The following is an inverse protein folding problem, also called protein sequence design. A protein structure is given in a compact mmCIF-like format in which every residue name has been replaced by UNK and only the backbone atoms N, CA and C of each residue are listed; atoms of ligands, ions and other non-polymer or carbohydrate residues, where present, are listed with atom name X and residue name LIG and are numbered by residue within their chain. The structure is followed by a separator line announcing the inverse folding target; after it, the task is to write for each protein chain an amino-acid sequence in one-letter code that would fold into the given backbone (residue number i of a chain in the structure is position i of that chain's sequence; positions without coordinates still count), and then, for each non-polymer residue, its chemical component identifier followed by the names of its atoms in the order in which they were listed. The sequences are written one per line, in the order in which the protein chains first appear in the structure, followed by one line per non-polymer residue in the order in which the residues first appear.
data_IF_668545301270
#
_entry.id   IF_668545301270
#
_cell.length_a   1.000
_cell.length_b   1.000
_cell.length_c   1.000
_cell.angle_alpha   90.00
_cell.angle_beta   90.00
_cell.angle_gamma   90.00
#
_symmetry.space_group_name_H-M   'P 1'
#
loop_
_entity.id
_entity.type
_entity.pdbx_description
1 polymer ?
#
# COMPACT_ATOMS: atom_id res chain seq x y z
N UNK A 1 -1.78 -15.58 -61.62
CA UNK A 1 -0.85 -15.60 -61.90
C UNK A 1 0.72 -15.88 -60.70
N UNK A 2 1.03 -16.91 -60.65
CA UNK A 2 2.16 -17.42 -60.99
C UNK A 2 3.47 -17.35 -60.88
N UNK A 3 4.00 -17.70 -59.90
CA UNK A 3 5.49 -18.62 -59.80
C UNK A 3 6.60 -17.49 -58.88
N UNK A 4 7.50 -18.24 -58.54
CA UNK A 4 8.06 -19.45 -58.60
C UNK A 4 9.56 -18.48 -58.44
N UNK A 5 10.31 -19.51 -57.54
CA UNK A 5 11.37 -20.34 -56.92
C UNK A 5 12.57 -20.47 -56.70
N UNK A 6 12.39 -21.46 -55.48
CA UNK A 6 13.68 -21.87 -54.51
C UNK A 6 15.06 -21.87 -55.18
N UNK A 7 15.88 -21.58 -54.33
CA UNK A 7 17.47 -22.34 -53.77
C UNK A 7 18.12 -22.02 -53.18
N UNK A 8 19.22 -22.55 -52.52
CA UNK A 8 19.67 -23.96 -52.62
C UNK A 8 20.66 -23.80 -50.93
N UNK A 9 20.26 -24.22 -49.74
CA UNK A 9 21.09 -25.67 -49.15
C UNK A 9 22.84 -24.73 -49.48
N UNK A 10 23.75 -24.69 -48.38
CA UNK A 10 24.80 -25.06 -48.22
C UNK A 10 25.53 -25.37 -46.74
N UNK A 11 25.39 -26.64 -46.42
CA UNK A 11 26.13 -26.81 -45.29
C UNK A 11 28.03 -26.74 -45.67
N UNK A 12 28.53 -26.34 -44.42
CA UNK A 12 29.79 -27.11 -44.41
C UNK A 12 30.52 -27.12 -42.63
N UNK A 13 30.37 -28.71 -42.32
CA UNK A 13 31.30 -29.56 -41.66
C UNK A 13 32.52 -28.48 -40.97
N UNK A 14 32.76 -29.58 -39.79
CA UNK A 14 33.76 -29.32 -38.75
C UNK A 14 34.81 -29.34 -39.19
N UNK A 15 35.75 -29.02 -38.19
CA UNK A 15 36.95 -29.52 -37.71
C UNK A 15 37.46 -29.46 -36.62
N UNK A 16 37.36 -30.81 -35.45
CA UNK A 16 38.04 -30.59 -34.56
C UNK A 16 39.61 -30.78 -34.94
N UNK A 17 40.43 -30.37 -33.83
CA UNK A 17 42.05 -30.78 -34.12
C UNK A 17 42.34 -30.58 -32.30
N UNK A 18 42.83 -32.06 -32.19
CA UNK A 18 43.53 -32.05 -30.67
C UNK A 18 45.00 -31.76 -30.44
N UNK A 19 45.65 -31.64 -29.27
CA UNK A 19 47.21 -32.35 -28.74
C UNK A 19 47.66 -31.07 -27.68
N UNK A 20 47.31 -31.65 -26.62
CA UNK A 20 48.53 -33.12 -25.70
C UNK A 20 49.55 -32.02 -25.55
N UNK A 21 50.02 -32.46 -24.60
CA UNK A 21 51.78 -32.46 -23.65
C UNK A 21 51.71 -31.70 -23.06
N UNK A 22 51.70 -31.97 -21.42
CA UNK A 22 53.12 -32.83 -20.41
C UNK A 22 53.68 -31.76 -19.80
N UNK A 23 54.00 -31.54 -18.95
CA UNK A 23 54.82 -32.59 -17.89
C UNK A 23 55.81 -31.61 -17.08
N UNK A 24 55.43 -31.76 -15.87
CA UNK A 24 56.31 -31.96 -14.55
C UNK A 24 57.52 -30.43 -13.97
N UNK A 25 57.74 -31.00 -12.40
CA UNK A 25 58.65 -30.78 -11.77
C UNK A 25 58.22 -29.77 -11.01
N UNK A 26 57.71 -29.96 -9.22
CA UNK A 26 58.92 -30.42 -7.96
C UNK A 26 59.75 -29.32 -7.60
N UNK A 27 59.67 -28.93 -6.60
CA UNK A 27 59.90 -29.26 -5.19
C UNK A 27 59.74 -28.11 -4.11
N UNK A 28 59.09 -28.64 -2.90
CA UNK A 28 59.68 -28.47 -1.11
C UNK A 28 60.44 -27.68 -1.16
N UNK A 29 60.22 -26.78 0.06
CA UNK A 29 60.69 -27.01 1.36
C UNK A 29 60.18 -25.98 2.39
N UNK A 30 59.58 -26.17 3.23
CA UNK A 30 60.21 -26.41 5.07
C UNK A 30 59.49 -24.59 5.40
N UNK A 31 58.63 -25.24 6.66
CA UNK A 31 59.18 -24.63 8.17
C UNK A 31 58.93 -23.14 8.24
N UNK A 32 58.20 -22.75 9.10
CA UNK A 32 58.24 -22.32 10.31
C UNK A 32 57.12 -22.23 11.16
N UNK A 33 57.10 -22.43 12.82
CA UNK A 33 55.94 -21.86 13.09
C UNK A 33 56.39 -20.91 13.76
N UNK A 34 55.06 -19.74 14.04
CA UNK A 34 54.73 -19.10 14.83
C UNK A 34 53.39 -18.91 15.14
N UNK A 35 52.82 -19.33 16.56
CA UNK A 35 51.81 -19.10 17.43
C UNK A 35 51.74 -17.46 17.44
N UNK A 36 50.19 -17.37 17.27
CA UNK A 36 49.39 -16.07 17.38
C UNK A 36 48.42 -16.61 17.88
N UNK A 37 48.09 -16.14 18.98
CA UNK A 37 46.60 -16.02 19.73
C UNK A 37 45.11 -15.83 18.65
N UNK A 38 43.99 -16.78 18.78
CA UNK A 38 43.15 -16.23 18.30
C UNK A 38 42.38 -15.42 19.69
N UNK A 39 42.26 -14.34 19.45
CA UNK A 39 41.10 -13.69 19.74
C UNK A 39 40.03 -13.88 19.64
N UNK A 40 39.14 -14.78 20.11
CA UNK A 40 37.91 -15.33 20.13
C UNK A 40 37.05 -13.64 20.44
N UNK A 41 36.69 -13.60 19.68
CA UNK A 41 35.45 -12.43 19.59
C UNK A 41 34.12 -13.35 20.23
N UNK A 42 33.30 -12.78 21.19
CA UNK A 42 32.53 -14.27 21.75
C UNK A 42 30.75 -13.52 20.99
N UNK A 43 31.32 -14.55 20.26
CA UNK A 43 29.92 -14.98 19.51
C UNK A 43 28.48 -14.40 19.60
N UNK A 44 27.68 -13.76 19.47
CA UNK A 44 26.37 -13.05 19.66
C UNK A 44 25.85 -14.41 19.30
N UNK A 45 25.50 -14.78 19.87
CA UNK A 45 24.22 -15.55 20.04
C UNK A 45 22.69 -15.15 20.07
N UNK A 46 22.84 -14.34 19.78
CA UNK A 46 21.12 -13.79 19.01
C UNK A 46 20.43 -14.78 18.04
N UNK A 47 19.63 -15.74 19.04
CA UNK A 47 18.78 -15.98 18.41
C UNK A 47 17.92 -14.71 17.54
N UNK A 48 18.09 -14.72 16.32
CA UNK A 48 17.15 -13.65 15.22
C UNK A 48 15.99 -13.96 15.26
N UNK A 49 15.01 -13.25 16.11
CA UNK A 49 13.58 -13.92 15.90
C UNK A 49 13.29 -13.42 14.76
N UNK A 50 12.63 -13.79 14.07
CA UNK A 50 11.96 -13.55 12.73
C UNK A 50 11.51 -11.77 12.34
N UNK A 51 11.88 -11.32 11.39
CA UNK A 51 11.27 -10.09 11.38
C UNK A 51 9.95 -10.07 11.42
N UNK A 52 8.93 -8.65 12.15
CA UNK A 52 7.71 -9.23 12.06
C UNK A 52 7.08 -7.40 11.21
N UNK A 53 6.26 -8.00 10.19
CA UNK A 53 6.09 -6.15 9.46
C UNK A 53 4.86 -6.20 9.23
N UNK A 54 4.16 -4.84 9.73
CA UNK A 54 3.08 -4.72 8.33
C UNK A 54 2.98 -3.53 6.99
N UNK A 55 2.24 -3.67 6.54
CA UNK A 55 2.14 -2.71 5.52
C UNK A 55 0.61 -2.37 5.07
N UNK A 56 0.36 -0.86 5.00
CA UNK A 56 -0.51 -0.41 4.45
C UNK A 56 -0.57 0.05 2.82
N UNK A 57 -0.96 -1.17 1.60
CA UNK A 57 -0.86 -1.06 0.20
C UNK A 57 -1.94 0.14 -0.47
N UNK A 58 -1.81 1.47 0.39
CA UNK A 58 -3.10 2.29 -0.64
C UNK A 58 -3.02 2.61 -1.74
N UNK A 59 -3.58 3.39 -1.97
CA UNK A 59 -3.67 3.99 -3.67
C UNK A 59 -3.04 5.24 -3.37
N UNK A 60 -2.73 5.66 -2.69
CA UNK A 60 -2.05 7.39 -2.49
C UNK A 60 -0.79 7.13 -1.79
N UNK A 61 -0.40 6.36 -1.04
CA UNK A 61 0.31 6.26 -0.26
C UNK A 61 0.54 4.59 0.05
N UNK A 62 1.52 4.20 0.45
CA UNK A 62 2.19 2.89 0.92
C UNK A 62 2.77 3.09 2.12
N UNK A 63 2.61 2.46 3.75
CA UNK A 63 3.14 2.72 4.84
C UNK A 63 3.48 1.50 5.33
N UNK A 64 4.93 1.38 5.58
CA UNK A 64 5.41 0.46 6.15
C UNK A 64 5.54 0.59 7.82
N UNK A 65 5.83 -0.57 8.51
CA UNK A 65 5.36 -0.63 9.95
C UNK A 65 6.07 -1.64 10.69
N UNK A 66 7.30 -1.88 11.61
CA UNK A 66 7.59 -2.46 12.24
C UNK A 66 8.06 -2.18 13.51
N UNK A 67 8.03 -3.24 14.43
CA UNK A 67 8.34 -2.70 15.70
C UNK A 67 10.25 -2.82 16.29
N UNK A 68 10.63 -1.93 16.20
CA UNK A 68 12.07 -2.13 16.99
C UNK A 68 12.29 -1.15 18.13
N UNK A 69 13.08 -1.76 19.17
CA UNK A 69 13.21 -1.30 20.62
C UNK A 69 11.60 -0.87 21.58
N UNK A 70 10.77 -1.85 21.12
CA UNK A 70 9.58 -1.67 21.98
C UNK A 70 8.71 -1.17 21.82
N UNK A 71 9.09 0.15 20.29
CA UNK A 71 8.48 1.30 19.60
C UNK A 71 8.16 0.35 18.35
N UNK A 72 6.85 1.08 17.60
CA UNK A 72 6.43 0.66 16.34
C UNK A 72 6.93 2.57 15.68
N UNK A 73 7.56 1.89 14.47
CA UNK A 73 8.76 2.94 13.86
C UNK A 73 7.74 2.70 12.42
N UNK A 74 7.77 4.29 11.49
CA UNK A 74 6.91 4.17 10.22
C UNK A 74 7.73 4.76 8.93
N UNK A 75 7.82 4.19 8.41
CA UNK A 75 8.46 4.94 7.02
C UNK A 75 7.09 4.94 6.03
N UNK A 76 7.31 5.90 4.67
CA UNK A 76 6.05 5.52 4.01
C UNK A 76 6.68 6.51 1.99
N UNK A 77 6.20 6.13 1.30
CA UNK A 77 6.14 6.41 0.27
C UNK A 77 4.93 6.87 -0.08
N UNK A 78 4.94 7.94 -1.65
CA UNK A 78 4.04 8.00 -2.45
C UNK A 78 3.39 6.92 -3.48
N UNK A 79 2.16 6.53 -3.80
CA UNK A 79 1.90 5.27 -4.85
C UNK A 79 1.80 6.14 -5.63
N UNK A 80 2.44 6.75 -6.53
CA UNK A 80 2.63 8.01 -7.63
C UNK A 80 3.97 7.55 -8.56
N UNK A 81 4.33 7.99 -9.73
CA UNK A 81 4.97 8.14 -10.04
C UNK A 81 5.15 8.90 -11.75
N UNK A 82 6.04 9.57 -12.37
CA UNK A 82 5.96 10.23 -13.79
C UNK A 82 6.81 9.82 -14.21
N UNK A 83 6.40 9.60 -15.86
CA UNK A 83 7.18 9.48 -16.84
C UNK A 83 7.74 10.30 -17.29
N UNK A 84 9.22 10.48 -18.06
CA UNK A 84 9.76 11.46 -18.79
C UNK A 84 11.07 10.55 -19.72
N UNK A 85 10.84 12.04 -21.07
CA UNK A 85 11.81 11.25 -21.82
C UNK A 85 13.24 10.80 -21.34
N UNK A 86 13.87 10.01 -21.86
CA UNK A 86 15.29 9.97 -21.59
C UNK A 86 16.24 11.31 -22.04
N UNK A 87 16.94 11.54 -21.35
CA UNK A 87 18.10 12.55 -21.38
C UNK A 87 19.13 12.64 -20.85
N UNK A 88 20.18 12.58 -21.15
CA UNK A 88 21.95 12.36 -20.18
C UNK A 88 21.71 13.78 -19.39
N UNK A 89 20.76 14.78 -19.56
CA UNK A 89 20.97 15.68 -18.57
C UNK A 89 19.69 15.71 -17.73
N UNK A 90 18.44 15.35 -18.29
CA UNK A 90 17.62 14.58 -16.69
C UNK A 90 18.26 13.97 -16.00
N UNK A 91 18.64 12.67 -16.43
CA UNK A 91 19.61 11.62 -15.56
C UNK A 91 20.33 12.28 -14.39
N UNK A 92 21.47 13.51 -15.51
CA UNK A 92 21.89 13.95 -14.36
C UNK A 92 21.31 14.92 -13.32
N UNK A 93 20.31 15.43 -13.65
CA UNK A 93 19.61 16.38 -13.03
C UNK A 93 18.86 14.98 -11.31
N UNK A 94 18.32 13.97 -11.97
CA UNK A 94 17.48 13.12 -11.05
C UNK A 94 18.58 12.74 -9.85
N UNK A 95 19.86 12.37 -10.82
CA UNK A 95 21.13 12.12 -9.98
C UNK A 95 22.00 12.94 -9.33
N UNK A 96 21.92 14.31 -9.59
CA UNK A 96 22.11 15.54 -8.47
C UNK A 96 21.28 15.83 -6.98
N UNK A 97 20.08 15.41 -7.35
CA UNK A 97 18.76 15.84 -6.47
C UNK A 97 18.33 14.59 -5.39
N UNK A 98 19.19 13.44 -5.93
CA UNK A 98 19.12 11.56 -5.09
C UNK A 98 17.87 11.69 -5.57
N UNK A 99 17.05 11.93 -6.61
CA UNK A 99 15.74 11.25 -7.15
C UNK A 99 15.70 10.13 -7.50
N UNK A 100 15.16 8.74 -6.93
CA UNK A 100 15.21 7.58 -7.59
C UNK A 100 14.64 7.47 -8.50
N UNK A 101 14.30 6.61 -9.45
CA UNK A 101 13.78 6.64 -11.06
C UNK A 101 14.17 5.04 -11.90
N UNK A 102 13.70 4.84 -12.33
CA UNK A 102 13.92 3.63 -12.94
C UNK A 102 13.59 3.84 -14.58
N UNK A 103 14.80 3.39 -15.36
CA UNK A 103 14.84 3.66 -16.75
C UNK A 103 14.30 2.29 -17.29
N UNK A 104 12.84 2.35 -18.19
CA UNK A 104 12.43 1.49 -19.10
C UNK A 104 12.66 2.25 -20.28
N UNK A 105 13.36 1.46 -21.36
CA UNK A 105 13.15 1.34 -23.08
C UNK A 105 14.08 2.87 -23.23
N UNK A 106 13.26 3.99 -23.85
CA UNK A 106 13.83 5.44 -23.69
C UNK A 106 12.98 6.45 -22.35
N UNK A 107 12.50 6.41 -21.54
CA UNK A 107 11.69 6.78 -20.24
C UNK A 107 12.55 6.62 -19.33
N UNK A 108 12.68 7.47 -18.19
CA UNK A 108 13.05 7.41 -16.88
C UNK A 108 11.81 7.80 -16.15
N UNK A 109 11.25 6.74 -15.05
CA UNK A 109 9.75 6.58 -14.32
C UNK A 109 10.75 7.10 -13.60
N UNK A 110 10.29 8.28 -12.70
CA UNK A 110 10.37 8.43 -11.35
C UNK A 110 8.96 8.05 -10.51
N UNK A 111 9.64 7.78 -9.35
CA UNK A 111 8.59 7.18 -8.80
C UNK A 111 9.01 7.28 -6.76
N UNK A 112 7.32 7.11 -6.24
CA UNK A 112 7.67 7.87 -4.87
C UNK A 112 7.04 9.31 -4.37
N UNK A 113 7.98 9.17 -3.28
CA UNK A 113 8.07 10.79 -2.97
C UNK A 113 8.48 11.89 -3.79
N UNK A 114 10.18 11.43 -4.46
CA UNK A 114 10.39 12.12 -5.98
C UNK A 114 9.57 12.12 -7.32
N UNK A 115 8.34 11.31 -7.55
CA UNK A 115 7.62 11.79 -8.35
C UNK A 115 6.82 13.36 -7.75
N UNK A 116 6.11 13.35 -6.99
CA UNK A 116 5.80 14.62 -6.62
C UNK A 116 6.36 15.90 -7.09
N UNK A 117 7.46 15.87 -6.28
CA UNK A 117 8.27 16.88 -6.22
C UNK A 117 9.19 16.96 -7.50
N UNK A 118 9.31 15.93 -8.56
CA UNK A 118 10.06 16.13 -9.75
C UNK A 118 8.57 16.84 -11.06
N UNK A 119 7.14 16.02 -10.43
CA UNK A 119 5.93 16.73 -10.84
C UNK A 119 5.91 18.25 -11.17
N UNK A 120 5.90 18.65 -9.74
CA UNK A 120 6.03 20.33 -9.02
C UNK A 120 6.66 20.50 -10.26
N UNK A 121 7.80 20.63 -10.21
CA UNK A 121 8.91 21.04 -11.08
C UNK A 121 8.89 20.94 -12.27
N UNK A 122 8.02 20.13 -13.20
CA UNK A 122 7.63 20.39 -14.45
C UNK A 122 6.44 20.58 -14.32
N UNK A 123 5.27 21.44 -13.93
CA UNK A 123 4.37 21.27 -13.71
C UNK A 123 3.31 20.14 -14.31
N UNK A 124 3.44 19.44 -14.07
CA UNK A 124 2.44 18.34 -14.83
C UNK A 124 1.92 17.64 -13.94
N UNK A 125 1.01 16.54 -13.72
CA UNK A 125 0.33 15.53 -12.62
C UNK A 125 1.40 14.51 -12.84
N UNK A 126 1.36 13.36 -11.46
CA UNK A 126 1.29 12.30 -11.34
C UNK A 126 0.94 11.53 -11.79
N UNK A 127 1.20 10.20 -12.10
CA UNK A 127 0.08 9.02 -12.60
C UNK A 127 -0.15 8.08 -11.22
N UNK A 128 -0.59 7.14 -11.41
CA UNK A 128 -0.65 5.99 -10.04
C UNK A 128 -0.89 4.94 -10.32
N UNK A 129 0.38 4.13 -9.58
CA UNK A 129 0.16 2.58 -10.27
C UNK A 129 -1.29 1.80 -9.68
N UNK A 130 -2.04 2.27 -8.66
CA UNK A 130 -3.24 1.84 -8.27
C UNK A 130 -4.05 3.00 -8.44
N UNK A 131 -5.67 2.28 -8.56
CA UNK A 131 -7.00 3.29 -8.57
C UNK A 131 -7.85 2.15 -8.01
N UNK A 132 -8.82 3.16 -6.80
CA UNK A 132 -10.11 2.35 -6.81
C UNK A 132 -9.63 1.07 -5.70
N UNK A 133 -8.59 1.66 -4.91
CA UNK A 133 -7.35 0.34 -3.87
C UNK A 133 -6.92 -0.90 -4.37
N UNK A 134 -7.35 -1.15 -5.97
CA UNK A 134 -6.11 -1.80 -6.72
C UNK A 134 -4.84 -1.59 -7.72
N UNK A 135 -4.47 -2.48 -8.11
CA UNK A 135 -3.71 -2.28 -8.89
C UNK A 135 -4.94 -1.84 -10.72
N UNK A 136 -3.68 -0.48 -11.32
CA UNK A 136 -4.18 -0.31 -11.95
C UNK A 136 -4.34 -0.92 -13.57
N UNK A 137 -5.17 -1.29 -14.08
CA UNK A 137 -4.88 -2.05 -15.27
C UNK A 137 -4.64 -1.18 -16.58
N UNK A 138 -5.63 -0.15 -16.58
CA UNK A 138 -5.08 1.27 -17.16
C UNK A 138 -3.30 1.83 -17.39
N UNK A 139 -2.45 1.30 -16.64
CA UNK A 139 -1.12 1.63 -16.22
C UNK A 139 -0.59 0.64 -16.66
N UNK A 140 0.46 0.52 -17.74
CA UNK A 140 1.56 -0.74 -18.46
C UNK A 140 2.55 -0.79 -16.78
N UNK A 141 2.94 -0.01 -16.54
CA UNK A 141 3.98 -0.03 -15.12
C UNK A 141 3.57 -0.17 -13.83
N UNK A 142 2.16 -0.67 -13.73
CA UNK A 142 1.26 -0.12 -12.20
C UNK A 142 2.30 -1.26 -11.32
N UNK A 143 2.65 -2.45 -11.74
CA UNK A 143 2.80 -3.64 -11.26
C UNK A 143 4.85 -3.11 -10.89
N UNK A 144 5.37 -3.09 -11.76
CA UNK A 144 6.45 -2.38 -11.91
C UNK A 144 6.99 -1.53 -10.76
N UNK A 145 6.20 -0.52 -10.77
CA UNK A 145 6.31 0.54 -9.76
C UNK A 145 5.94 -0.01 -8.49
N UNK A 146 4.51 -0.38 -8.43
CA UNK A 146 4.28 -1.05 -7.17
C UNK A 146 5.53 -1.71 -6.47
N UNK A 147 6.34 -2.80 -6.64
CA UNK A 147 7.33 -3.62 -6.53
C UNK A 147 8.67 -2.22 -6.27
N UNK A 148 8.50 -1.77 -7.01
CA UNK A 148 9.90 -0.34 -6.93
C UNK A 148 9.55 0.34 -5.40
N UNK A 149 8.88 0.56 -5.36
CA UNK A 149 8.66 1.30 -4.17
C UNK A 149 8.11 0.29 -3.24
N UNK A 150 7.78 -0.60 -2.77
CA UNK A 150 7.70 -2.08 -1.69
C UNK A 150 9.53 -2.28 -1.64
N UNK A 151 10.21 -2.25 -2.35
CA UNK A 151 11.94 -2.34 -2.87
C UNK A 151 12.38 -1.39 -1.57
N UNK A 152 11.90 -0.13 -1.77
CA UNK A 152 12.67 0.96 -1.21
C UNK A 152 12.18 1.04 0.22
N UNK A 153 10.99 0.31 0.57
CA UNK A 153 10.10 0.50 2.15
C UNK A 153 10.79 -0.96 2.75
N UNK A 154 10.80 -1.70 2.23
CA UNK A 154 11.08 -2.95 2.78
C UNK A 154 12.28 -3.56 2.12
N UNK A 155 13.25 -4.12 3.26
CA UNK A 155 14.39 -5.00 2.96
C UNK A 155 14.07 -6.22 2.71
N UNK A 156 15.03 -6.83 1.98
CA UNK A 156 14.92 -8.15 1.88
C UNK A 156 14.83 -9.40 3.38
N UNK A 157 14.12 -10.35 3.61
CA UNK A 157 14.25 -10.79 4.88
C UNK A 157 15.43 -11.99 4.73
N UNK A 158 16.07 -11.86 5.32
CA UNK A 158 17.61 -13.21 5.56
C UNK A 158 17.23 -14.31 6.08
N UNK A 159 16.11 -14.29 6.86
CA UNK A 159 15.62 -15.29 8.10
C UNK A 159 14.24 -15.63 7.80
N UNK A 160 14.05 -16.72 7.30
CA UNK A 160 13.00 -17.83 6.95
C UNK A 160 11.39 -17.71 8.07
N UNK A 161 11.79 -17.44 9.46
CA UNK A 161 10.46 -17.20 10.13
C UNK A 161 10.06 -15.36 10.17
N UNK A 162 10.56 -14.85 9.30
CA UNK A 162 10.20 -13.30 8.84
C UNK A 162 8.62 -13.61 8.39
N UNK A 163 7.82 -12.62 8.89
CA UNK A 163 6.67 -12.60 8.68
C UNK A 163 6.27 -10.84 8.10
N UNK A 164 5.13 -10.92 7.06
CA UNK A 164 4.62 -9.90 6.89
C UNK A 164 3.09 -9.82 6.13
N UNK A 165 2.21 -8.62 6.89
CA UNK A 165 0.68 -8.88 6.73
C UNK A 165 0.64 -7.65 5.60
N UNK A 166 0.28 -7.17 4.75
CA UNK A 166 -0.60 -6.54 4.26
C UNK A 166 -1.81 -6.15 3.84
N UNK A 167 -2.19 -5.03 3.60
CA UNK A 167 -3.48 -4.66 3.61
C UNK A 167 -3.82 -4.84 2.27
N UNK A 168 -5.38 -5.62 2.05
CA UNK A 168 -6.17 -5.17 0.95
C UNK A 168 -7.18 -4.68 1.03
N UNK A 169 -8.00 -3.78 0.02
CA UNK A 169 -9.61 -3.70 0.09
C UNK A 169 -10.27 -5.03 0.41
N UNK A 170 -11.50 -4.62 0.64
CA UNK A 170 -12.91 -6.08 0.02
C UNK A 170 -13.26 -5.22 -1.12
N UNK A 171 -13.73 -6.31 -2.04
CA UNK A 171 -14.66 -5.77 -3.08
C UNK A 171 -15.09 -4.82 -2.66
N UNK A 172 -15.99 -3.68 -4.06
CA UNK A 172 -16.64 -2.60 -3.72
C UNK A 172 -18.00 -3.17 -3.88
N UNK A 173 -19.44 -2.85 -2.90
CA UNK A 173 -20.32 -3.40 -2.71
C UNK A 173 -21.21 -3.44 -4.25
N UNK A 174 -21.58 -4.18 -4.78
CA UNK A 174 -22.20 -4.56 -6.40
C UNK A 174 -21.17 -4.25 -6.86
N UNK A 175 -20.12 -4.75 -7.26
CA UNK A 175 -19.00 -4.82 -8.00
C UNK A 175 -18.43 -6.37 -8.06
N UNK A 176 -18.12 -6.82 -9.43
CA UNK A 176 -17.90 -8.15 -9.60
C UNK A 176 -16.46 -8.05 -9.83
N UNK A 177 -15.73 -6.76 -9.04
CA UNK A 177 -14.21 -6.54 -9.05
C UNK A 177 -13.34 -7.67 -8.55
N UNK A 178 -12.74 -8.47 -9.51
CA UNK A 178 -11.54 -9.10 -8.47
C UNK A 178 -10.36 -8.67 -7.95
N UNK A 179 -10.13 -9.02 -6.40
CA UNK A 179 -9.24 -9.05 -5.61
C UNK A 179 -8.13 -10.03 -5.77
N UNK A 180 -8.62 -11.35 -6.46
CA UNK A 180 -7.20 -12.09 -6.32
C UNK A 180 -5.98 -11.74 -7.44
N UNK A 181 -6.04 -11.37 -8.30
CA UNK A 181 -4.86 -10.67 -9.11
C UNK A 181 -4.47 -9.60 -8.16
N UNK A 182 -4.50 -8.72 -7.69
CA UNK A 182 -4.11 -7.66 -6.81
C UNK A 182 -2.98 -8.67 -5.87
N UNK A 183 -4.30 -9.08 -4.91
CA UNK A 183 -3.54 -9.97 -3.61
C UNK A 183 -2.35 -10.82 -3.78
N UNK A 184 -2.91 -11.43 -4.97
CA UNK A 184 -1.51 -12.48 -5.45
C UNK A 184 -0.43 -12.04 -6.24
N UNK A 185 0.20 -10.86 -6.57
CA UNK A 185 0.56 -10.01 -7.40
C UNK A 185 1.68 -9.83 -5.96
N UNK A 186 0.94 -8.88 -4.73
CA UNK A 186 1.64 -8.68 -3.87
C UNK A 186 2.35 -9.54 -3.26
N UNK A 187 1.16 -10.69 -2.46
CA UNK A 187 1.60 -11.74 -2.27
C UNK A 187 3.04 -12.70 -2.69
N UNK A 188 2.96 -12.41 -3.93
CA UNK A 188 4.34 -13.39 -4.62
C UNK A 188 5.10 -12.42 -4.54
N UNK A 189 5.23 -11.09 -4.77
CA UNK A 189 6.68 -10.18 -4.31
C UNK A 189 7.30 -10.46 -3.21
N UNK A 190 6.23 -10.31 -2.42
CA UNK A 190 6.97 -10.03 -0.36
C UNK A 190 7.62 -11.52 -0.29
N UNK A 191 6.62 -12.98 -0.69
CA UNK A 191 7.07 -13.58 -0.48
C UNK A 191 8.85 -14.11 -1.14
N UNK A 192 8.74 -13.28 -2.21
CA UNK A 192 10.63 -13.30 -3.25
C UNK A 192 11.13 -12.55 -2.20
N UNK A 193 11.14 -12.12 -1.56
CA UNK A 193 11.42 -11.39 -0.73
C UNK A 193 11.82 -11.70 0.64
N UNK A 194 11.60 -12.95 0.80
CA UNK A 194 11.75 -14.10 2.00
C UNK A 194 11.06 -13.34 2.96
N UNK A 195 9.74 -13.09 3.02
CA UNK A 195 8.91 -13.33 3.92
C UNK A 195 7.63 -14.34 3.60
N UNK A 196 7.17 -14.73 5.16
CA UNK A 196 6.08 -15.18 4.72
C UNK A 196 4.71 -14.48 5.05
N UNK A 197 3.94 -14.16 3.94
CA UNK A 197 3.05 -12.95 3.63
C UNK A 197 1.80 -13.77 3.68
N UNK A 198 0.82 -12.81 4.32
CA UNK A 198 -0.66 -12.96 4.54
C UNK A 198 -1.23 -11.03 4.13
N UNK A 199 -2.33 -11.20 3.86
CA UNK A 199 -3.75 -10.33 3.90
C UNK A 199 -4.30 -9.74 4.70
N UNK A 200 -4.52 -8.86 4.79
CA UNK A 200 -5.82 -8.31 6.13
C UNK A 200 -6.47 -7.04 5.13
N UNK A 201 -7.68 -7.42 5.44
CA UNK A 201 -8.70 -6.28 5.31
C UNK A 201 -8.37 -5.17 5.88
N UNK A 202 -8.42 -4.18 5.33
CA UNK A 202 -8.00 -2.33 5.34
C UNK A 202 -9.14 -2.35 6.76
N UNK A 203 -10.00 -2.36 6.97
CA UNK A 203 -11.16 -1.92 8.09
C UNK A 203 -10.74 -3.02 9.43
N UNK A 204 -10.54 -4.25 9.39
CA UNK A 204 -9.89 -5.27 10.34
C UNK A 204 -8.72 -4.65 10.43
N UNK A 205 -7.93 -4.06 10.06
CA UNK A 205 -6.55 -3.71 10.41
C UNK A 205 -6.58 -2.47 11.36
N UNK A 206 -7.89 -1.23 11.11
CA UNK A 206 -8.13 -0.34 12.12
C UNK A 206 -8.18 -0.60 13.22
N UNK A 207 -9.41 -2.47 13.26
CA UNK A 207 -9.97 -2.45 14.29
C UNK A 207 -8.73 -3.37 15.33
N UNK A 208 -7.10 -4.06 14.56
CA UNK A 208 -6.32 -4.22 15.30
C UNK A 208 -5.46 -3.69 15.68
N UNK A 209 -5.21 -2.17 15.04
CA UNK A 209 -4.38 -0.87 15.62
C UNK A 209 -5.10 -0.41 16.72
N UNK A 210 -6.44 -0.50 16.68
CA UNK A 210 -7.21 1.20 17.45
C UNK A 210 -7.95 0.00 19.17
N UNK A 211 -8.14 -1.27 18.67
CA UNK A 211 -9.39 -1.92 19.66
C UNK A 211 -9.07 -2.90 20.56
N UNK A 212 -7.40 -3.24 20.77
CA UNK A 212 -7.12 -4.18 21.92
C UNK A 212 -7.66 -4.50 23.31
N UNK A 213 -7.71 -2.93 23.82
CA UNK A 213 -8.77 -2.96 24.79
C UNK A 213 -10.50 -3.40 24.87
N UNK A 214 -10.90 -3.40 23.53
CA UNK A 214 -12.32 -4.01 23.33
C UNK A 214 -12.22 -5.41 23.00
N UNK A 215 -11.13 -5.93 23.16
CA UNK A 215 -10.75 -7.33 22.83
C UNK A 215 -10.76 -7.43 20.89
N UNK A 216 -10.70 -7.08 20.78
CA UNK A 216 -10.67 -6.41 18.97
C UNK A 216 -12.20 -6.25 18.67
N UNK A 217 -12.85 -6.07 19.50
CA UNK A 217 -14.54 -5.75 18.78
C UNK A 217 -14.67 -4.24 18.68
N UNK A 218 -15.20 -4.19 17.49
CA UNK A 218 -15.80 -3.04 16.88
C UNK A 218 -16.28 -2.84 15.50
N UNK A 219 -16.36 -1.46 14.96
CA UNK A 219 -16.60 -1.57 13.55
C UNK A 219 -15.26 -0.47 13.49
N UNK A 220 -14.45 -0.92 12.07
CA UNK A 220 -13.26 -0.30 11.76
C UNK A 220 -13.10 0.33 10.21
N UNK A 221 -12.93 1.28 10.09
CA UNK A 221 -13.34 2.22 8.84
C UNK A 221 -12.22 2.78 8.45
N UNK A 222 -11.56 2.23 7.26
CA UNK A 222 -10.31 3.24 6.62
C UNK A 222 -10.66 3.85 5.55
N UNK A 223 -10.98 5.23 5.40
CA UNK A 223 -11.51 6.15 4.53
C UNK A 223 -10.07 6.45 3.68
N UNK A 224 -9.46 5.97 3.10
CA UNK A 224 -8.67 5.76 2.04
C UNK A 224 -8.72 7.07 0.74
N UNK A 225 -7.55 6.88 -0.08
CA UNK A 225 -7.70 8.02 -1.28
C UNK A 225 -8.54 6.90 -1.98
N UNK A 226 -8.60 5.83 -2.57
CA UNK A 226 -8.97 5.51 -3.78
C UNK A 226 -10.38 4.73 -3.44
N UNK A 227 -10.99 4.54 -2.17
CA UNK A 227 -11.97 3.73 -1.35
C UNK A 227 -12.01 3.81 -0.05
N UNK A 228 -13.27 3.66 0.70
CA UNK A 228 -13.43 3.20 2.27
C UNK A 228 -13.71 1.89 2.15
N UNK A 229 -13.10 1.48 3.26
CA UNK A 229 -12.78 -0.08 3.80
C UNK A 229 -13.74 -0.11 4.99
N UNK A 230 -14.66 -0.79 4.99
CA UNK A 230 -15.18 -1.06 6.58
C UNK A 230 -15.24 -2.13 6.74
N UNK A 231 -14.97 -2.81 8.62
CA UNK A 231 -14.86 -4.40 8.69
C UNK A 231 -15.96 -4.06 10.48
N UNK A 232 -16.62 -4.69 10.43
CA UNK A 232 -17.31 -5.02 11.67
C UNK A 232 -16.59 -6.55 12.35
N UNK A 233 -16.06 -6.64 13.27
CA UNK A 233 -15.42 -7.48 13.80
C UNK A 233 -15.84 -7.84 15.66
N UNK A 234 -16.02 -9.14 16.24
CA UNK A 234 -16.31 -9.57 17.20
C UNK A 234 -15.32 -10.48 17.20
N UNK A 235 -14.29 -10.06 19.02
CA UNK A 235 -13.60 -10.91 19.41
C UNK A 235 -12.39 -11.65 17.53
N UNK A 236 -12.15 -10.35 17.52
CA UNK A 236 -10.99 -10.10 16.06
C UNK A 236 -11.69 -10.93 14.90
N UNK A 237 -13.07 -12.08 15.11
CA UNK A 237 -13.35 -12.42 13.95
C UNK A 237 -14.29 -11.51 12.91
N UNK A 238 -14.14 -11.79 11.60
CA UNK A 238 -15.12 -10.51 10.64
C UNK A 238 -16.53 -10.68 10.93
N UNK A 239 -17.04 -10.04 10.95
CA UNK A 239 -18.86 -10.43 11.01
C UNK A 239 -19.46 -10.08 9.36
N UNK A 240 -18.90 -8.77 9.23
CA UNK A 240 -19.34 -8.16 8.09
C UNK A 240 -18.25 -7.03 7.38
N UNK A 241 -17.97 -7.47 6.65
CA UNK A 241 -16.82 -6.55 5.53
C UNK A 241 -17.20 -5.62 4.06
N UNK A 242 -16.61 -5.30 3.52
CA UNK A 242 -17.32 -4.26 2.64
C UNK A 242 -16.51 -3.01 2.38
N UNK A 243 -16.14 -2.78 1.36
CA UNK A 243 -16.10 -1.40 0.93
C UNK A 243 -16.98 -0.29 -0.50
N UNK A 244 -16.62 0.64 0.00
CA UNK A 244 -17.14 1.67 -1.73
C UNK A 244 -16.35 2.13 -2.25
N UNK A 245 -16.33 2.76 -3.40
CA UNK A 245 -15.47 2.77 -4.40
C UNK A 245 -15.23 4.75 -4.44
N UNK A 246 -15.71 5.09 -3.21
CA UNK A 246 -15.72 6.38 -3.16
C UNK A 246 -14.38 6.41 -2.08
N UNK A 247 -13.28 7.73 -2.32
CA UNK A 247 -12.49 8.09 -1.54
C UNK A 247 -12.51 9.25 -1.76
N UNK A 248 -11.26 9.54 -1.26
CA UNK A 248 -10.31 11.01 -1.17
C UNK A 248 -10.16 11.39 -2.99
N UNK A 249 -9.54 10.61 -3.73
CA UNK A 249 -9.64 10.58 -5.20
C UNK A 249 -10.79 11.08 -5.83
N UNK A 250 -12.08 10.68 -5.49
CA UNK A 250 -13.48 10.85 -5.45
C UNK A 250 -14.45 11.83 -5.35
N UNK A 251 -13.46 12.26 -4.14
CA UNK A 251 -13.97 14.19 -3.82
C UNK A 251 -13.38 15.25 -4.74
N UNK A 252 -11.65 14.96 -4.75
CA UNK A 252 -10.90 16.10 -5.64
C UNK A 252 -11.41 15.84 -6.95
N UNK A 253 -11.86 14.53 -7.97
CA UNK A 253 -11.86 14.25 -9.22
C UNK A 253 -13.63 14.76 -9.20
N UNK A 254 -14.68 14.78 -8.47
CA UNK A 254 -15.74 15.22 -8.45
C UNK A 254 -15.97 17.23 -8.09
N UNK A 255 -14.87 17.37 -7.62
CA UNK A 255 -14.96 18.72 -6.87
C UNK A 255 -14.03 19.55 -7.93
N UNK A 256 -12.67 18.82 -8.73
CA UNK A 256 -12.36 19.69 -10.28
C UNK A 256 -12.89 19.73 -11.43
N UNK A 257 -14.14 18.34 -11.57
CA UNK A 257 -15.00 18.58 -12.31
C UNK A 257 -16.11 19.67 -12.41
N UNK A 258 -16.63 19.93 -11.39
CA UNK A 258 -17.70 20.94 -11.13
C UNK A 258 -17.18 22.24 -10.98
N UNK A 259 -16.05 22.57 -11.06
CA UNK A 259 -15.54 23.77 -10.54
C UNK A 259 -14.64 24.05 -11.74
N UNK A 260 -14.27 23.71 -12.64
CA UNK A 260 -13.53 23.41 -13.98
C UNK A 260 -12.13 23.49 -12.99
N UNK A 261 -11.47 23.54 -11.88
CA UNK A 261 -10.26 23.31 -11.76
C UNK A 261 -9.19 22.15 -11.44
N UNK A 262 -8.35 22.05 -11.21
CA UNK A 262 -7.65 20.01 -11.42
C UNK A 262 -7.13 20.17 -10.34
N UNK A 263 -7.60 18.66 -10.13
CA UNK A 263 -7.43 17.56 -8.74
C UNK A 263 -6.02 17.91 -7.89
N UNK A 264 -5.25 18.69 -8.65
CA UNK A 264 -3.78 18.81 -7.93
C UNK A 264 -4.16 19.68 -6.64
N UNK A 265 -4.67 21.03 -7.19
CA UNK A 265 -5.08 21.67 -6.92
C UNK A 265 -6.57 21.82 -5.59
N UNK A 266 -7.28 21.00 -5.79
CA UNK A 266 -8.12 20.45 -4.78
C UNK A 266 -7.59 20.03 -3.44
N UNK A 267 -7.08 18.83 -3.97
CA UNK A 267 -5.99 17.77 -3.18
C UNK A 267 -5.34 19.02 -2.25
N UNK A 268 -4.67 19.80 -2.79
CA UNK A 268 -3.69 20.95 -1.99
C UNK A 268 -4.90 22.08 -0.89
N UNK A 269 -6.06 22.35 -1.26
CA UNK A 269 -7.02 22.88 -0.21
C UNK A 269 -7.54 21.81 0.56
N UNK A 270 -7.63 20.82 0.19
CA UNK A 270 -8.06 19.65 1.27
C UNK A 270 -7.03 19.50 1.84
N UNK A 271 -5.56 18.94 2.26
CA UNK A 271 -5.06 18.76 2.84
C UNK A 271 -4.16 19.63 3.73
N UNK A 272 -4.06 20.99 3.28
CA UNK A 272 -4.26 22.53 4.11
C UNK A 272 -4.48 23.36 4.57
N UNK A 273 -5.94 22.45 5.33
CA UNK A 273 -6.85 23.66 6.26
C UNK A 273 -7.80 23.50 5.95
N UNK A 274 -8.33 22.69 5.22
CA UNK A 274 -10.11 22.48 5.28
C UNK A 274 -10.35 21.76 5.83
N UNK A 275 -11.86 22.89 6.15
CA UNK A 275 -12.97 21.92 7.72
C UNK A 275 -14.10 22.01 7.40
N UNK A 276 -14.32 21.07 7.31
CA UNK A 276 -16.37 20.71 6.71
C UNK A 276 -17.01 21.39 8.02
N UNK A 277 -16.90 22.05 9.52
CA UNK A 277 -17.22 22.70 10.22
C UNK A 277 -17.17 24.52 10.11
N UNK A 278 -16.44 25.16 8.88
CA UNK A 278 -16.48 26.29 8.42
C UNK A 278 -17.26 26.40 7.80
N UNK A 279 -18.02 27.56 7.05
CA UNK A 279 -19.30 27.77 5.93
C UNK A 279 -18.12 28.06 4.65
N UNK A 280 -18.43 27.14 3.84
CA UNK A 280 -17.45 27.28 2.51
C UNK A 280 -17.44 29.00 2.02
N UNK A 281 -16.00 29.27 1.59
CA UNK A 281 -15.63 30.62 1.82
C UNK A 281 -15.77 30.86 -0.27
N UNK A 282 -15.63 30.01 -0.56
CA UNK A 282 -15.64 29.64 -2.62
C UNK A 282 -16.35 28.40 -2.57
N UNK A 283 -16.45 28.34 -4.10
CA UNK A 283 -17.17 26.69 -5.00
C UNK A 283 -15.97 26.34 -5.04
N UNK A 284 -15.08 25.73 -5.19
CA UNK A 284 -14.30 24.94 -4.41
C UNK A 284 -14.50 24.17 -3.01
N UNK A 285 -14.61 25.03 -1.59
CA UNK A 285 -15.05 24.30 -0.37
C UNK A 285 -16.49 23.97 -0.54
N UNK A 286 -17.61 24.78 -0.91
CA UNK A 286 -19.02 24.11 -1.20
C UNK A 286 -18.93 23.07 -2.10
N UNK A 287 -18.34 22.81 -2.94
CA UNK A 287 -18.21 21.69 -3.57
C UNK A 287 -17.88 20.43 -2.95
N UNK A 288 -16.29 20.80 -2.15
CA UNK A 288 -15.58 19.35 -1.09
C UNK A 288 -17.11 19.39 -0.39
N UNK A 289 -17.93 20.40 0.73
CA UNK A 289 -19.06 20.25 1.42
C UNK A 289 -20.02 19.24 0.66
N UNK A 290 -20.05 19.15 -0.41
CA UNK A 290 -21.18 18.43 -1.06
C UNK A 290 -20.51 17.32 -1.25
N UNK A 291 -19.68 16.94 -1.62
CA UNK A 291 -19.11 15.52 -2.11
C UNK A 291 -18.21 14.52 -0.88
N UNK A 292 -17.86 15.43 0.54
CA UNK A 292 -17.64 14.98 1.81
C UNK A 292 -18.90 14.11 2.24
N UNK A 293 -20.05 15.06 2.20
CA UNK A 293 -21.59 14.26 2.75
C UNK A 293 -21.98 13.25 1.96
N UNK A 294 -22.05 13.35 0.37
CA UNK A 294 -21.96 12.27 -0.62
C UNK A 294 -21.32 10.88 -0.38
N UNK A 295 -19.82 11.22 0.19
CA UNK A 295 -19.37 9.78 0.67
C UNK A 295 -19.77 9.35 1.55
N UNK A 296 -19.68 10.42 2.89
CA UNK A 296 -20.36 9.74 4.00
C UNK A 296 -21.59 9.11 4.35
N UNK A 297 -22.40 9.70 3.44
CA UNK A 297 -23.99 9.12 3.57
C UNK A 297 -23.74 7.84 2.80
N UNK A 298 -23.10 7.85 1.56
CA UNK A 298 -22.64 6.39 0.86
C UNK A 298 -22.27 5.32 1.99
N UNK A 299 -21.20 5.70 2.22
CA UNK A 299 -20.82 4.61 3.58
C UNK A 299 -22.05 4.14 4.29
N UNK A 300 -22.54 5.21 4.99
CA UNK A 300 -23.33 4.70 6.09
C UNK A 300 -24.24 4.10 5.69
N UNK A 301 -24.78 4.55 4.62
CA UNK A 301 -26.27 3.92 4.07
C UNK A 301 -25.54 2.16 3.69
N UNK A 302 -24.52 2.28 2.63
CA UNK A 302 -23.81 1.15 2.57
C UNK A 302 -23.81 0.06 3.72
N UNK A 303 -23.07 0.76 5.10
CA UNK A 303 -23.72 -0.41 6.69
C UNK A 303 -24.37 -0.79 6.79
N UNK A 304 -25.77 0.22 6.98
CA UNK A 304 -26.89 0.06 7.15
C UNK A 304 -27.39 -1.44 6.47
N UNK A 305 -27.42 -1.20 4.99
CA UNK A 305 -28.11 -2.00 4.30
C UNK A 305 -26.86 -3.32 4.25
N UNK A 306 -25.34 -3.61 4.81
CA UNK A 306 -25.08 -4.82 5.06
C UNK A 306 -25.23 -5.30 6.41
N UNK A 307 -25.48 -4.23 7.69
CA UNK A 307 -25.70 -5.05 9.20
C UNK A 307 -27.32 -5.55 9.00
N UNK A 308 -28.40 -5.32 7.76
CA UNK A 308 -29.47 -5.27 8.00
C UNK A 308 -29.45 -7.03 7.05
N UNK A 309 -28.94 -7.17 6.39
CA UNK A 309 -28.65 -8.12 5.42
C UNK A 309 -27.98 -9.35 6.24
N UNK A 310 -27.12 -8.92 7.29
CA UNK A 310 -26.51 -9.96 8.19
C UNK A 310 -27.41 -10.26 9.44
N UNK A 311 -28.01 -9.24 9.82
CA UNK A 311 -29.34 -9.23 10.84
C UNK A 311 -29.68 -10.60 11.71
N UNK A 312 -30.27 -10.81 10.75
CA UNK A 312 -30.65 -12.42 11.45
C UNK A 312 -29.80 -13.15 12.52
N UNK A 313 -27.97 -13.05 12.43
CA UNK A 313 -27.16 -13.65 12.56
C UNK A 313 -26.49 -12.66 13.98
N UNK A 314 -26.22 -11.27 14.04
CA UNK A 314 -25.52 -10.47 14.38
C UNK A 314 -25.86 -10.51 15.51
N UNK A 315 -26.36 -11.21 16.68
CA UNK A 315 -26.52 -10.46 18.48
C UNK A 315 -24.94 -10.23 19.29
N UNK A 316 -25.04 -9.04 19.03
CA UNK A 316 -23.87 -8.41 20.06
C UNK A 316 -24.52 -8.31 21.48
N UNK A 317 -24.07 -8.49 22.93
CA UNK A 317 -24.06 -8.68 24.05
C UNK A 317 -23.82 -6.77 24.39
N UNK A 318 -22.98 -5.87 23.94
CA UNK A 318 -22.83 -4.58 24.33
C UNK A 318 -22.86 -4.07 22.58
N UNK A 319 -23.05 -2.60 23.26
CA UNK A 319 -22.90 -1.49 22.00
C UNK A 319 -21.15 -1.37 21.74
N UNK A 320 -20.80 -1.43 20.55
CA UNK A 320 -19.41 -1.67 19.98
C UNK A 320 -18.98 0.21 19.58
N UNK A 321 -17.92 0.18 19.40
CA UNK A 321 -17.01 1.16 19.39
C UNK A 321 -16.81 1.61 17.61
N UNK A 322 -16.82 2.28 16.84
CA UNK A 322 -16.80 3.48 15.59
C UNK A 322 -15.23 3.73 15.90
N UNK A 323 -14.32 3.29 15.13
CA UNK A 323 -13.15 3.82 14.26
C UNK A 323 -13.41 4.29 12.75
N UNK A 324 -12.76 5.30 13.04
CA UNK A 324 -12.71 6.10 11.56
C UNK A 324 -11.16 6.30 11.45
N UNK A 325 -10.92 5.79 10.38
CA UNK A 325 -8.88 5.94 10.21
C UNK A 325 -8.66 6.11 8.46
N UNK A 326 -7.64 6.58 7.90
CA UNK A 326 -7.24 6.93 6.62
C UNK A 326 -7.29 8.27 6.67
N UNK A 327 -6.12 8.96 5.68
CA UNK A 327 -6.70 10.12 4.92
C UNK A 327 -7.71 11.00 4.91
N UNK A 328 -9.01 10.41 4.40
CA UNK A 328 -10.38 11.29 4.02
C UNK A 328 -10.71 11.54 5.65
N UNK A 329 -10.89 10.63 6.18
CA UNK A 329 -11.14 10.79 7.56
C UNK A 329 -10.48 12.12 8.82
N UNK A 330 -9.38 12.22 7.70
CA UNK A 330 -8.52 12.77 8.87
C UNK A 330 -8.57 14.51 8.97
N UNK A 331 -9.96 14.84 7.89
CA UNK A 331 -10.52 16.45 7.65
C UNK A 331 -11.63 16.36 8.95
N UNK A 332 -11.12 17.72 9.34
CA UNK A 332 -11.93 18.41 10.59
C UNK A 332 -13.19 18.34 10.12
N UNK A 333 -14.23 18.01 10.92
CA UNK A 333 -15.36 17.84 11.22
C UNK A 333 -15.59 16.26 10.59
N UNK A 334 -15.28 15.61 9.57
CA UNK A 334 -15.35 14.76 9.50
C UNK A 334 -16.06 13.31 10.30
N UNK A 335 -16.10 13.79 11.72
CA UNK A 335 -16.11 12.29 12.30
C UNK A 335 -17.58 13.38 13.30
N UNK A 336 -17.84 14.53 13.03
CA UNK A 336 -19.34 15.11 13.59
C UNK A 336 -20.16 15.11 12.17
N UNK A 337 -19.89 14.89 10.92
CA UNK A 337 -20.62 14.80 9.78
C UNK A 337 -21.17 13.06 10.02
N UNK A 338 -20.02 12.48 10.02
CA UNK A 338 -20.73 10.55 10.30
C UNK A 338 -21.22 11.00 11.20
N UNK A 339 -21.07 11.13 12.42
CA UNK A 339 -22.05 10.30 13.51
C UNK A 339 -23.80 11.56 12.92
N UNK A 340 -23.52 12.61 12.84
CA UNK A 340 -24.86 13.42 12.17
C UNK A 340 -25.71 11.88 11.27
N UNK A 341 -24.84 11.56 9.96
CA UNK A 341 -25.28 10.89 9.21
C UNK A 341 -25.98 9.27 10.45
N UNK A 342 -25.20 8.87 10.29
CA UNK A 342 -25.08 7.74 11.22
C UNK A 342 -26.44 7.81 12.37
N UNK A 343 -26.83 8.87 12.55
CA UNK A 343 -27.85 9.10 13.92
C UNK A 343 -29.75 9.40 12.89
N UNK A 344 -29.32 9.74 11.77
CA UNK A 344 -30.28 9.94 10.47
C UNK A 344 -30.93 8.47 10.25
N UNK A 345 -29.74 7.63 9.54
CA UNK A 345 -30.28 6.35 9.30
C UNK A 345 -30.03 4.94 10.75
N UNK A 346 -31.61 4.82 10.75
CA UNK A 346 -31.72 3.49 12.17
C UNK A 346 -31.08 2.23 11.39
N UNK A 347 -29.78 2.14 12.11
CA UNK A 347 -29.28 0.91 12.05
C UNK A 347 -29.51 0.46 13.14
N UNK A 348 -29.81 -1.38 13.04
CA UNK A 348 -30.37 -2.20 13.83
C UNK A 348 -29.06 -2.69 14.61
N UNK A 349 -28.31 -1.79 14.81
CA UNK A 349 -26.92 -2.31 15.76
C UNK A 349 -26.39 -1.44 16.75
N UNK A 350 -26.41 -1.20 18.19
CA UNK A 350 -26.11 -0.34 19.12
C UNK A 350 -24.77 0.02 19.05
N UNK A 351 -24.08 1.33 18.76
CA UNK A 351 -22.97 2.26 18.53
C UNK A 351 -22.59 2.55 20.23
N UNK A 352 -21.30 1.95 20.81
CA UNK A 352 -21.08 3.19 22.14
C UNK A 352 -20.56 4.60 21.92
N UNK A 353 -19.47 4.60 20.64
CA UNK A 353 -18.59 6.02 20.67
C UNK A 353 -18.26 6.00 19.10
N UNK A 354 -18.52 7.03 18.39
CA UNK A 354 -17.54 7.10 16.97
C UNK A 354 -15.76 8.17 17.45
N UNK A 355 -15.04 7.44 17.17
CA UNK A 355 -13.46 8.27 17.40
C UNK A 355 -12.56 8.03 16.06
N UNK A 356 -11.60 9.29 15.92
CA UNK A 356 -10.86 9.28 14.50
C UNK A 356 -9.86 8.25 15.49
N UNK A 357 -9.21 7.66 14.76
CA UNK A 357 -7.70 6.81 15.01
C UNK A 357 -6.94 7.44 15.40
N UNK A 358 -5.67 7.18 16.79
CA UNK A 358 -4.72 8.00 16.87
C UNK A 358 -3.98 8.36 15.77
N UNK A 359 -3.40 7.57 15.55
CA UNK A 359 -2.93 8.09 14.28
C UNK A 359 -3.47 7.57 12.70
N UNK A 360 -4.42 8.26 12.30
CA UNK A 360 -5.11 7.39 11.11
C UNK A 360 -4.59 7.68 9.62
N UNK A 361 -3.41 8.23 9.52
CA UNK A 361 -2.34 7.64 8.56
C UNK A 361 -1.53 6.23 8.52
N UNK A 362 -1.37 5.94 9.53
CA UNK A 362 -0.79 4.78 9.95
C UNK A 362 -1.36 3.98 10.72
N UNK A 363 -2.87 4.01 10.89
CA UNK A 363 -3.48 3.01 11.74
C UNK A 363 -3.38 1.60 10.83
N UNK A 364 -3.73 1.76 9.99
CA UNK A 364 -3.94 0.54 8.55
C UNK A 364 -2.90 -0.72 8.64
N UNK A 365 -1.60 0.56 9.05
CA UNK A 365 0.14 -0.49 8.54
C UNK A 365 0.51 -0.86 10.06
N UNK A 366 0.10 -0.25 11.19
CA UNK A 366 -0.24 -0.54 12.57
C UNK A 366 -0.88 -2.35 13.01
N UNK A 367 -2.21 -1.44 12.28
CA UNK A 367 -3.49 -3.25 12.70
C UNK A 367 -2.78 -3.91 11.84
N UNK A 368 -2.07 -4.05 10.76
CA UNK A 368 -1.19 -5.61 10.14
C UNK A 368 -0.39 -5.76 10.82
N UNK A 369 0.51 -5.19 11.15
CA UNK A 369 1.92 -5.52 12.13
C UNK A 369 1.19 -6.36 13.37
N UNK A 370 0.26 -5.47 14.04
CA UNK A 370 -0.34 -6.31 15.51
C UNK A 370 -0.93 -7.71 14.72
N UNK A 371 -1.54 -8.07 13.81
CA UNK A 371 -2.28 -8.89 13.09
C UNK A 371 -1.04 -10.29 12.97
N UNK A 372 -0.26 -9.40 11.61
CA UNK A 372 1.15 -10.15 12.02
C UNK A 372 2.21 -10.89 13.62
N UNK A 373 1.84 -10.00 14.56
CA UNK A 373 2.36 -10.61 15.64
C UNK A 373 1.91 -11.48 16.37
N UNK A 374 -0.13 -11.68 16.20
CA UNK A 374 -0.75 -12.05 16.94
C UNK A 374 -1.21 -13.88 16.22
N UNK A 375 -0.05 -13.81 14.55
CA UNK A 375 -0.50 -15.22 14.04
C UNK A 375 1.31 -16.18 14.99
N UNK A 376 0.64 -17.23 15.40
CA UNK A 376 1.34 -17.96 15.58
C UNK A 376 1.42 -19.05 14.14
#
# INVERSE_FOLDING_TARGET
IQHGDNKEIGDIKMTQNKNKGEKNHEAASNQTMEDQAKKETPGATGTSDGRVVGVDIGTSKIVFSEKKNGKIDFSSQRNAFISVDYSKFTEKILNQNQIKYHKIDNSLIVFGDGAEIFANMLNTETRRPMRQGLLNPKESYSVEIIKKILNELIESSGNSDSKINFSIPDPPKGSETDIIYHETVLKRHLTEKGYTSKSINEGLAVIFSELEDESFTGLGISAGGGMCNVCLAYLSVPLVSFSIDKGGDYIDDATASVTGTINTRVRGIKENGFDLQNKPSNDIEDALHIYYDDLIMSLVRSLKESIVQTSTSLKLDRPIPIVLSGGTAKVRGFKERFEHFLKKEEIPLDFSKVRIAEDPLNATAKGALIAAMHEN
#
